data_IF_452983020884
#
_entry.id   IF_452983020884
#
_cell.length_a   1.000
_cell.length_b   1.000
_cell.length_c   1.000
_cell.angle_alpha   90.00
_cell.angle_beta   90.00
_cell.angle_gamma   90.00
#
_symmetry.space_group_name_H-M   'P 1'
#
loop_
_entity.id
_entity.type
_entity.pdbx_description
1 polymer ?
#
# COMPACT_ATOMS: atom_id res chain seq x y z
N UNK A 1 -10.20 -23.50 11.80
CA UNK A 1 -9.74 -23.67 10.49
C UNK A 1 -8.96 -22.38 9.83
N UNK A 2 -8.40 -21.72 9.23
CA UNK A 2 -7.95 -20.49 8.56
C UNK A 2 -8.55 -19.81 7.57
N UNK A 3 -8.72 -18.40 7.79
CA UNK A 3 -9.42 -18.22 6.53
C UNK A 3 -8.59 -18.42 5.37
N UNK A 4 -8.55 -18.35 4.04
CA UNK A 4 -7.98 -18.48 3.04
C UNK A 4 -6.47 -17.47 2.72
N UNK A 5 -5.61 -17.43 2.67
CA UNK A 5 -4.70 -16.51 2.31
C UNK A 5 -5.19 -15.35 1.61
N UNK A 6 -4.58 -13.98 1.31
CA UNK A 6 -5.46 -13.15 0.54
C UNK A 6 -4.10 -12.12 0.25
N UNK A 7 -4.28 -11.97 -0.60
CA UNK A 7 -3.24 -10.20 -1.66
C UNK A 7 -3.74 -9.62 -1.36
N UNK A 8 -3.12 -8.45 -1.20
CA UNK A 8 -3.83 -6.72 -1.80
C UNK A 8 -2.39 -6.02 -2.49
N UNK A 9 -3.10 -5.75 -3.64
CA UNK A 9 -2.44 -4.28 -4.16
C UNK A 9 -3.25 -3.00 -3.70
N UNK A 10 -1.99 -2.33 -3.51
CA UNK A 10 -2.72 -0.90 -3.00
C UNK A 10 -1.93 0.08 -3.40
N UNK A 11 -2.99 1.46 -3.19
CA UNK A 11 -1.70 2.61 -3.30
C UNK A 11 -1.97 3.76 -2.51
N UNK A 12 -0.67 4.21 -1.98
CA UNK A 12 -1.14 5.04 -0.84
C UNK A 12 -0.73 6.76 -1.64
N UNK A 13 -1.25 7.52 -1.10
CA UNK A 13 -0.55 9.16 -1.94
C UNK A 13 -1.07 10.28 -0.04
N UNK A 14 -0.31 10.74 -0.49
CA UNK A 14 0.04 12.31 0.73
C UNK A 14 -1.25 13.33 1.19
N UNK A 15 -2.14 13.27 -0.46
CA UNK A 15 -3.13 14.24 -0.54
C UNK A 15 -4.29 13.90 -1.73
N UNK A 16 -4.89 14.78 -1.34
CA UNK A 16 -5.63 14.46 -2.64
C UNK A 16 -4.90 15.09 -4.20
N UNK A 17 -5.25 14.06 -4.72
CA UNK A 17 -4.36 14.33 -6.57
C UNK A 17 -3.41 15.04 -6.56
N UNK A 18 -2.87 15.02 -5.86
CA UNK A 18 -1.55 15.33 -7.10
C UNK A 18 0.00 14.85 -6.91
N UNK A 19 0.08 14.27 -5.52
CA UNK A 19 1.02 14.29 -5.19
C UNK A 19 1.50 13.27 -5.52
N UNK A 20 2.33 12.80 -4.28
CA UNK A 20 3.06 11.52 -4.69
C UNK A 20 2.17 10.24 -4.58
N UNK A 21 2.38 8.87 -5.23
CA UNK A 21 1.63 7.80 -4.98
C UNK A 21 2.35 6.77 -5.33
N UNK A 22 2.04 5.48 -4.59
CA UNK A 22 3.17 4.69 -3.99
C UNK A 22 1.89 3.38 -4.09
N UNK A 23 2.53 2.46 -5.32
CA UNK A 23 1.71 0.98 -5.84
C UNK A 23 2.57 0.37 -4.61
N UNK A 24 2.04 0.00 -3.32
CA UNK A 24 2.87 -1.63 -3.07
C UNK A 24 1.60 -3.18 -2.93
N UNK A 25 2.11 -3.80 -2.37
CA UNK A 25 1.48 -5.26 -2.55
C UNK A 25 1.91 -5.96 -0.75
N UNK A 26 0.96 -6.84 -0.47
CA UNK A 26 0.80 -6.76 0.96
C UNK A 26 -0.11 -8.37 1.03
N UNK A 27 0.35 -8.99 2.33
CA UNK A 27 -0.53 -9.66 2.62
C UNK A 27 -1.82 -9.15 3.14
N UNK A 28 -1.57 -8.50 4.31
CA UNK A 28 -2.22 -7.75 5.76
C UNK A 28 -2.04 -6.26 5.11
N UNK A 29 -3.57 -6.43 4.73
CA UNK A 29 -3.72 -4.62 4.11
C UNK A 29 -3.93 -3.63 5.46
N UNK A 30 -4.29 -3.86 5.83
CA UNK A 30 -4.41 -3.45 7.57
C UNK A 30 -3.52 -2.95 8.01
N UNK A 31 -2.41 -4.07 8.42
CA UNK A 31 -1.26 -3.67 9.28
C UNK A 31 -0.40 -3.06 8.28
N UNK A 32 -0.15 -3.48 7.05
CA UNK A 32 0.85 -2.39 6.36
C UNK A 32 0.17 -0.98 6.14
N UNK A 33 -1.26 -0.79 6.39
CA UNK A 33 -1.31 0.44 6.14
C UNK A 33 -0.98 1.34 7.34
N UNK A 34 -1.27 0.78 8.67
CA UNK A 34 -1.23 1.12 9.70
C UNK A 34 0.41 1.25 10.15
N UNK A 35 0.78 0.67 9.24
CA UNK A 35 2.50 1.17 9.13
C UNK A 35 3.09 2.42 8.42
N UNK A 36 2.09 2.07 7.59
CA UNK A 36 2.11 3.59 6.85
C UNK A 36 1.85 4.98 7.44
N UNK A 37 0.25 4.63 7.43
CA UNK A 37 0.30 5.88 8.86
C UNK A 37 1.12 6.47 9.81
N UNK A 38 1.67 5.73 9.90
CA UNK A 38 2.60 5.59 11.56
C UNK A 38 4.57 5.50 10.85
N UNK A 39 4.43 5.49 9.72
CA UNK A 39 5.67 5.81 8.81
C UNK A 39 6.90 4.72 9.71
N UNK A 40 6.23 3.64 9.43
CA UNK A 40 7.42 2.18 9.49
C UNK A 40 6.87 1.59 8.96
N UNK A 41 8.39 0.87 8.41
CA UNK A 41 9.62 1.21 8.88
C UNK A 41 9.98 2.93 8.18
N UNK A 42 11.28 3.56 8.36
CA UNK A 42 11.40 4.75 7.88
C UNK A 42 11.74 4.47 6.54
N UNK A 43 11.52 5.44 5.58
CA UNK A 43 11.90 5.19 3.92
C UNK A 43 10.82 5.95 3.37
N UNK A 44 10.89 5.81 1.81
CA UNK A 44 10.52 6.65 1.10
C UNK A 44 8.62 7.20 0.85
N UNK A 45 7.71 5.79 1.86
CA UNK A 45 6.78 6.39 2.14
C UNK A 45 6.65 7.07 3.20
N UNK A 46 7.31 7.33 4.18
CA UNK A 46 7.34 7.72 5.39
C UNK A 46 7.85 9.07 5.35
N UNK A 47 9.04 9.74 4.52
CA UNK A 47 9.14 10.87 4.02
C UNK A 47 8.26 11.64 3.10
N UNK A 48 7.61 10.87 2.53
CA UNK A 48 6.72 11.34 1.75
C UNK A 48 5.23 11.63 2.06
N UNK A 49 5.39 11.56 3.71
CA UNK A 49 3.88 11.30 4.21
C UNK A 49 2.74 10.91 3.74
N UNK A 50 3.38 9.67 2.59
CA UNK A 50 1.99 8.24 1.69
C UNK A 50 1.37 8.08 2.79
N UNK A 51 0.30 8.91 4.15
CA UNK A 51 -0.70 8.12 4.80
C UNK A 51 -2.08 8.09 4.79
N UNK A 52 -2.42 7.78 3.16
CA UNK A 52 -3.74 7.80 2.53
C UNK A 52 -3.95 6.55 1.51
N UNK A 53 -4.96 5.96 2.18
CA UNK A 53 -5.04 4.84 1.41
C UNK A 53 -6.30 5.28 0.45
N UNK A 54 -5.70 5.02 -1.26
CA UNK A 54 -6.25 5.64 -2.07
C UNK A 54 -7.40 4.79 -2.72
N UNK A 55 -6.63 2.94 -2.97
CA UNK A 55 -6.90 2.59 -3.67
C UNK A 55 -6.76 1.01 -3.12
N UNK A 56 -7.28 0.06 -3.59
CA UNK A 56 -6.64 -1.23 -3.40
C UNK A 56 -7.29 -2.43 -3.77
N UNK A 57 -6.99 -3.71 -4.15
CA UNK A 57 -7.74 -4.35 -4.73
C UNK A 57 -7.47 -5.81 -4.30
N UNK A 58 -8.03 -6.70 -4.28
CA UNK A 58 -8.00 -8.36 -3.41
C UNK A 58 -7.57 -9.10 -3.92
N UNK A 59 -6.92 -9.93 -4.24
CA UNK A 59 -6.63 -11.15 -4.74
C UNK A 59 -5.86 -12.67 -3.81
N UNK A 60 -6.77 -13.47 -4.33
CA UNK A 60 -6.61 -14.71 -3.18
C UNK A 60 -5.30 -15.50 -4.24
N UNK A 61 -4.84 -15.25 -5.09
CA UNK A 61 -3.13 -15.89 -5.49
C UNK A 61 -2.23 -14.68 -5.39
N UNK A 62 -1.32 -15.42 -4.94
CA UNK A 62 -0.30 -14.57 -4.84
C UNK A 62 0.18 -14.11 -6.28
N UNK A 63 0.46 -14.57 -7.16
CA UNK A 63 0.80 -14.61 -8.24
C UNK A 63 -0.10 -13.49 -8.84
N UNK A 64 -1.13 -13.70 -8.88
CA UNK A 64 -2.25 -12.58 -9.84
C UNK A 64 -1.96 -11.36 -8.78
N UNK A 65 -1.86 -11.51 -7.83
CA UNK A 65 -1.15 -9.78 -7.00
C UNK A 65 -0.03 -9.28 -7.61
N UNK A 66 0.73 -10.35 -7.73
CA UNK A 66 2.25 -9.68 -7.95
C UNK A 66 1.89 -9.21 -9.52
N UNK A 67 1.55 -9.88 -10.33
CA UNK A 67 1.39 -9.62 -11.78
C UNK A 67 0.84 -8.39 -11.80
N UNK A 68 -0.42 -8.43 -10.83
CA UNK A 68 -1.03 -6.81 -11.25
C UNK A 68 -0.27 -5.58 -10.51
N UNK A 69 0.69 -5.68 -9.41
CA UNK A 69 1.44 -5.11 -8.91
C UNK A 69 2.31 -4.28 -9.82
N UNK A 70 2.95 -5.02 -10.56
CA UNK A 70 4.37 -5.03 -11.47
C UNK A 70 3.53 -3.85 -12.75
N UNK A 71 1.89 -5.23 -13.15
CA UNK A 71 1.43 -3.92 -14.20
C UNK A 71 0.86 -2.46 -14.40
N UNK A 72 0.37 -2.09 -13.21
CA UNK A 72 0.49 -0.58 -12.30
C UNK A 72 1.81 -0.17 -12.49
N UNK A 73 2.88 -0.37 -12.20
CA UNK A 73 3.62 -0.15 -11.32
C UNK A 73 4.30 0.54 -12.63
N UNK A 74 4.01 -0.40 -14.13
CA UNK A 74 4.58 0.34 -15.27
C UNK A 74 3.91 1.41 -16.11
N UNK A 75 2.62 1.77 -15.17
CA UNK A 75 1.59 2.33 -16.03
C UNK A 75 2.12 4.11 -16.06
N UNK A 76 1.38 4.95 -17.06
CA UNK A 76 1.80 6.01 -16.75
C UNK A 76 1.15 6.61 -15.69
N UNK A 77 1.25 8.04 -15.03
CA UNK A 77 0.84 8.65 -14.34
C UNK A 77 -0.56 8.93 -14.21
N UNK A 78 -0.76 9.38 -15.52
CA UNK A 78 -2.01 9.70 -15.40
C UNK A 78 -3.32 8.23 -15.42
N UNK A 79 -2.58 7.15 -16.07
CA UNK A 79 -3.62 6.24 -15.72
C UNK A 79 -3.86 5.28 -14.49
N UNK A 80 -3.08 5.68 -13.74
CA UNK A 80 -2.83 4.82 -12.17
C UNK A 80 -3.93 5.97 -11.16
N UNK A 81 -3.56 7.66 -11.98
CA UNK A 81 -4.74 8.21 -11.75
C UNK A 81 -6.45 8.17 -11.81
N UNK A 82 -6.19 7.69 -12.82
CA UNK A 82 -7.46 7.14 -13.85
C UNK A 82 -8.47 5.87 -12.50
N UNK A 83 -7.29 4.68 -12.65
CA UNK A 83 -7.52 3.58 -11.76
C UNK A 83 -8.09 4.28 -10.78
N UNK A 84 -7.13 5.42 -9.59
CA UNK A 84 -7.77 5.38 -8.84
C UNK A 84 -9.69 6.22 -8.79
N UNK A 85 -9.31 7.09 -9.39
CA UNK A 85 -10.67 7.77 -9.74
C UNK A 85 -11.95 6.70 -9.57
N UNK A 86 -11.29 6.30 -10.21
CA UNK A 86 -12.65 5.13 -10.82
C UNK A 86 -13.32 4.57 -9.89
N UNK A 87 -12.46 4.19 -8.57
CA UNK A 87 -13.02 3.82 -7.15
C UNK A 87 -13.11 4.60 -6.30
N UNK A 88 -12.35 5.59 -6.31
CA UNK A 88 -12.32 6.99 -5.28
C UNK A 88 -11.97 8.15 -5.64
N UNK A 89 -13.50 8.49 -6.87
CA UNK A 89 -12.80 10.22 -7.28
C UNK A 89 -12.72 11.16 -6.69
N UNK A 90 -13.04 11.34 -5.15
CA UNK A 90 -12.36 12.25 -4.47
C UNK A 90 -10.86 12.13 -3.34
N UNK A 91 -10.27 10.98 -3.54
CA UNK A 91 -9.01 10.40 -2.91
C UNK A 91 -9.26 10.36 -1.62
N UNK A 92 -10.42 10.14 -1.14
CA UNK A 92 -10.73 9.89 -0.04
C UNK A 92 -9.76 8.86 0.77
N UNK A 93 -9.24 8.95 2.33
CA UNK A 93 -8.71 7.88 2.63
C UNK A 93 -9.82 6.99 3.36
N UNK A 94 -9.23 5.24 2.39
CA UNK A 94 -10.25 4.56 2.33
C UNK A 94 -10.15 3.89 4.02
N UNK A 95 -8.86 3.94 4.53
CA UNK A 95 -8.77 3.23 5.88
C UNK A 95 -9.23 4.28 6.96
N UNK A 96 -9.57 5.42 6.66
CA UNK A 96 -9.76 6.42 7.92
C UNK A 96 -10.16 5.76 8.85
N UNK A 97 -11.34 4.52 9.16
CA UNK A 97 -11.65 4.20 9.85
C UNK A 97 -10.89 3.01 10.74
N UNK A 98 -9.76 2.50 10.28
CA UNK A 98 -9.45 1.41 10.63
C UNK A 98 -8.24 1.18 11.41
N UNK A 99 -8.43 2.74 12.00
CA UNK A 99 -7.44 2.63 13.22
C UNK A 99 -7.58 1.94 14.58
N UNK A 100 -8.48 2.01 14.83
CA UNK A 100 -8.97 1.64 16.01
C UNK A 100 -9.17 -0.22 15.60
N UNK A 101 -8.93 -0.41 14.49
CA UNK A 101 -9.49 -1.88 14.38
C UNK A 101 -8.45 -2.43 14.74
N UNK A 102 -6.83 -2.44 14.15
CA UNK A 102 -5.67 -2.87 14.29
C UNK A 102 -4.66 -1.98 14.92
N UNK A 103 -4.30 -3.43 16.31
CA UNK A 103 -3.23 -2.95 17.28
C UNK A 103 -1.96 -4.00 17.19
N UNK A 104 -1.23 -3.92 16.68
CA UNK A 104 -0.35 -4.58 16.52
C UNK A 104 0.62 -4.61 17.62
N UNK A 105 0.92 -5.94 17.75
CA UNK A 105 2.46 -6.35 19.00
C UNK A 105 3.77 -5.84 19.04
N UNK A 106 4.13 -5.50 19.63
CA UNK A 106 5.40 -4.85 19.15
C UNK A 106 6.05 -5.59 18.68
N UNK A 107 6.30 -7.36 19.55
CA UNK A 107 7.37 -8.09 19.23
C UNK A 107 6.99 -8.22 17.53
N UNK A 108 5.87 -8.91 17.14
CA UNK A 108 5.75 -8.93 16.18
C UNK A 108 5.61 -8.16 14.76
N UNK A 109 5.58 -6.48 15.45
CA UNK A 109 6.10 -5.59 14.64
C UNK A 109 7.36 -6.22 14.07
N UNK A 110 8.46 -6.00 14.80
CA UNK A 110 9.88 -5.63 14.79
C UNK A 110 10.08 -6.67 13.67
N UNK A 111 9.80 -8.47 13.60
CA UNK A 111 9.94 -9.00 13.17
C UNK A 111 9.83 -8.85 11.72
N UNK A 112 8.44 -8.63 11.20
CA UNK A 112 8.26 -8.54 9.84
C UNK A 112 8.85 -7.40 8.93
N UNK A 113 9.49 -6.68 10.05
CA UNK A 113 9.69 -5.36 9.14
C UNK A 113 10.93 -5.27 8.31
N UNK A 114 11.79 -6.46 8.44
CA UNK A 114 12.67 -6.86 7.99
C UNK A 114 12.65 -7.02 6.26
N UNK A 115 11.19 -7.67 6.08
CA UNK A 115 11.67 -8.06 4.98
C UNK A 115 11.47 -6.91 3.68
N UNK A 116 11.53 -5.95 3.88
CA UNK A 116 11.37 -5.22 3.05
C UNK A 116 12.36 -4.41 2.01
N UNK A 117 13.50 -5.32 2.30
CA UNK A 117 14.45 -5.30 0.90
C UNK A 117 13.86 -5.43 -0.29
N UNK A 118 13.03 -6.56 -0.13
CA UNK A 118 12.01 -6.12 -1.57
C UNK A 118 11.61 -5.45 -1.61
N UNK A 119 11.42 -5.17 -0.89
CA UNK A 119 10.25 -3.52 -1.04
C UNK A 119 11.05 -2.10 -1.35
N UNK A 120 12.34 -2.31 -1.07
CA UNK A 120 13.26 -1.27 -0.99
C UNK A 120 13.47 -1.05 -3.02
N UNK A 121 13.80 -2.30 -3.31
CA UNK A 121 13.86 -2.29 -4.68
C UNK A 121 12.58 -1.96 -5.47
N UNK A 122 11.63 -1.97 -5.16
CA UNK A 122 9.72 -1.48 -5.93
C UNK A 122 10.04 -0.66 -5.57
N UNK A 123 10.50 0.77 -4.01
CA UNK A 123 10.57 1.81 -4.24
C UNK A 123 11.28 2.59 -5.30
N UNK A 124 12.46 2.43 -5.21
CA UNK A 124 13.44 2.60 -6.28
C UNK A 124 12.65 2.39 -7.54
N UNK A 125 11.86 1.47 -7.97
CA UNK A 125 11.19 1.74 -9.20
C UNK A 125 10.16 2.86 -9.18
N UNK A 126 9.54 2.95 -8.36
CA UNK A 126 8.46 4.16 -8.34
C UNK A 126 8.67 5.21 -8.37
N UNK A 127 9.97 5.60 -7.90
CA UNK A 127 10.67 6.75 -7.69
C UNK A 127 11.00 6.94 -9.20
N UNK A 128 11.06 6.31 -10.31
CA UNK A 128 11.52 6.69 -11.51
C UNK A 128 10.28 6.87 -12.36
#
# INVERSE_FOLDING_TARGET
MRPPKQFFVYIMSNCPKSAVIYTGITGDLRRRVWQHKNKLPPGFTSRYNLTRLVYYERFFHSDAAICREKEIKGWRRSKKIALIEAMNPRWEDLAKDWQDVYKPEPAADRREIPRPAGENAGLRDDAS
#
